data_IF_238132121637
#
_entry.id   IF_238132121637
#
_cell.length_a   1.000
_cell.length_b   1.000
_cell.length_c   1.000
_cell.angle_alpha   90.00
_cell.angle_beta   90.00
_cell.angle_gamma   90.00
#
_symmetry.space_group_name_H-M   'P 1'
#
loop_
_entity.id
_entity.type
_entity.pdbx_description
1 polymer ?
#
# COMPACT_ATOMS: atom_id res chain seq x y z
N UNK A 1 -2.91 -4.11 32.68
CA UNK A 1 -3.43 -3.09 32.37
C UNK A 1 -3.45 -3.35 30.94
N UNK A 2 -4.59 -3.42 29.97
CA UNK A 2 -4.21 -3.55 28.79
C UNK A 2 -3.78 -2.87 28.18
N UNK A 3 -2.73 -3.11 27.15
CA UNK A 3 -1.89 -2.25 25.93
C UNK A 3 -3.05 -1.28 25.29
N UNK A 4 -2.65 -0.48 25.47
CA UNK A 4 -3.10 1.12 25.00
C UNK A 4 -3.46 0.96 23.19
N UNK A 5 -4.55 0.57 22.73
CA UNK A 5 -4.87 0.23 21.07
C UNK A 5 -5.43 1.59 20.51
N UNK A 6 -5.17 1.89 19.42
CA UNK A 6 -5.44 2.37 18.83
C UNK A 6 -6.74 2.62 18.05
N UNK A 7 -8.19 3.44 18.41
CA UNK A 7 -9.43 3.23 17.84
C UNK A 7 -9.54 3.64 16.74
N UNK A 8 -9.84 2.96 15.57
CA UNK A 8 -10.36 2.97 14.36
C UNK A 8 -11.58 3.16 13.92
N UNK A 9 -12.25 4.42 13.48
CA UNK A 9 -13.21 4.49 13.10
C UNK A 9 -13.86 4.99 11.66
N UNK A 10 -14.56 4.15 11.17
CA UNK A 10 -15.16 3.57 9.86
C UNK A 10 -15.70 5.32 8.96
N UNK A 11 -14.73 6.17 8.47
CA UNK A 11 -15.71 7.81 7.74
C UNK A 11 -16.83 7.01 6.72
N UNK A 12 -16.46 6.18 5.89
CA UNK A 12 -16.97 5.71 4.76
C UNK A 12 -17.22 4.91 4.42
N UNK A 13 -17.50 3.44 3.14
CA UNK A 13 -17.22 2.75 1.99
C UNK A 13 -16.83 3.16 1.13
N UNK A 14 -15.77 2.51 0.41
CA UNK A 14 -15.65 3.00 -1.07
C UNK A 14 -16.19 2.74 -1.94
N UNK A 15 -17.39 3.41 -1.96
CA UNK A 15 -18.04 3.04 -3.14
C UNK A 15 -18.01 3.89 -4.52
N UNK A 16 -18.02 3.63 -5.40
CA UNK A 16 -17.70 3.95 -7.38
C UNK A 16 -18.44 4.28 -7.82
N UNK A 17 -18.74 5.24 -9.03
CA UNK A 17 -19.77 5.46 -9.95
C UNK A 17 -19.38 4.45 -10.60
N UNK A 18 -20.46 3.21 -11.26
CA UNK A 18 -20.32 2.16 -12.18
C UNK A 18 -20.00 2.77 -14.04
N UNK A 19 -19.96 2.98 -14.33
CA UNK A 19 -20.15 3.23 -16.50
C UNK A 19 -20.61 1.88 -17.24
N UNK A 20 -20.86 0.74 -16.48
CA UNK A 20 -20.89 -0.05 -17.23
C UNK A 20 -21.45 -1.30 -16.18
N UNK A 21 -22.08 -2.15 -16.58
CA UNK A 21 -23.03 -3.34 -15.75
C UNK A 21 -22.06 -4.39 -14.81
N UNK A 22 -20.81 -4.42 -15.45
CA UNK A 22 -20.02 -5.71 -15.38
C UNK A 22 -18.83 -4.70 -14.03
N UNK A 23 -19.29 -3.85 -14.01
CA UNK A 23 -18.37 -3.15 -12.59
C UNK A 23 -18.76 -2.82 -11.37
N UNK A 24 -18.38 -3.70 -10.66
CA UNK A 24 -18.13 -3.50 -9.19
C UNK A 24 -18.43 -2.28 -8.50
N UNK A 25 -20.13 -1.74 -7.81
CA UNK A 25 -20.13 -0.13 -7.45
C UNK A 25 -19.47 -0.03 -5.89
N UNK A 26 -17.89 -0.63 -5.93
CA UNK A 26 -16.99 -0.32 -4.89
C UNK A 26 -16.11 -0.44 -5.38
N UNK A 27 -14.86 -0.26 -4.34
CA UNK A 27 -13.58 -0.91 -4.41
C UNK A 27 -13.91 -2.39 -3.29
N UNK A 28 -13.29 -3.78 -3.56
CA UNK A 28 -13.36 -4.50 -2.44
C UNK A 28 -12.27 -5.21 -1.79
N UNK A 29 -11.00 -4.72 -2.77
CA UNK A 29 -9.73 -5.15 -2.02
C UNK A 29 -8.20 -3.61 -2.25
N UNK A 30 -8.86 -2.90 -0.88
CA UNK A 30 -8.13 -1.59 -1.51
C UNK A 30 -6.86 -1.93 -0.97
N UNK A 31 -5.51 -1.68 -1.22
CA UNK A 31 -4.10 -1.90 -0.87
C UNK A 31 -3.38 -0.76 -1.37
N UNK A 32 -3.65 0.20 -1.18
CA UNK A 32 -2.80 1.91 -1.04
C UNK A 32 -3.66 2.59 -1.55
N UNK A 33 -2.97 3.66 -0.50
CA UNK A 33 -3.70 5.15 -0.52
C UNK A 33 -2.56 6.13 -0.53
N UNK A 34 -2.91 7.41 -1.38
CA UNK A 34 -2.70 8.81 -1.36
C UNK A 34 -3.58 9.73 -1.20
N UNK A 35 -3.20 10.12 -0.19
CA UNK A 35 -4.39 11.67 -0.49
C UNK A 35 -3.36 12.76 -0.38
N UNK A 36 -4.21 13.97 -1.38
CA UNK A 36 -3.59 15.40 -1.84
C UNK A 36 -4.29 15.90 -2.99
N UNK A 37 -4.36 17.00 -3.10
CA UNK A 37 -4.95 17.97 -4.11
C UNK A 37 -6.77 17.77 -3.61
N UNK A 38 -6.79 17.80 -2.31
CA UNK A 38 -8.58 17.79 -2.27
C UNK A 38 -8.88 16.27 -2.36
N UNK A 39 -8.52 15.39 -3.01
CA UNK A 39 -8.76 13.66 -3.71
C UNK A 39 -7.97 12.69 -2.55
N UNK A 40 -8.70 11.83 -2.80
CA UNK A 40 -8.01 10.52 -2.26
C UNK A 40 -7.64 9.46 -3.56
N UNK A 41 -6.78 9.07 -3.52
CA UNK A 41 -6.07 7.75 -4.79
C UNK A 41 -5.80 6.85 -4.06
N UNK A 42 -6.61 5.37 -4.92
CA UNK A 42 -6.62 4.41 -4.40
C UNK A 42 -6.75 3.30 -5.36
N UNK A 43 -5.49 2.34 -4.96
CA UNK A 43 -4.94 1.02 -5.87
C UNK A 43 -6.08 -0.35 -5.42
N UNK A 44 -6.14 -0.82 -6.33
CA UNK A 44 -6.49 -2.57 -5.84
C UNK A 44 -5.64 -3.45 -6.02
N UNK A 45 -5.82 -4.55 -5.32
CA UNK A 45 -5.11 -5.72 -5.66
C UNK A 45 -5.49 -6.66 -7.09
N UNK A 46 -6.81 -6.25 -6.82
CA UNK A 46 -7.69 -7.29 -8.18
C UNK A 46 -8.05 -6.24 -9.03
N UNK A 47 -7.83 -5.43 -9.12
CA UNK A 47 -8.11 -4.40 -10.29
C UNK A 47 -6.62 -3.68 -10.75
N UNK A 48 -7.06 -3.48 -12.50
CA UNK A 48 -5.69 -2.52 -12.71
C UNK A 48 -6.10 -0.98 -13.24
N UNK A 49 -7.07 -0.08 -12.34
CA UNK A 49 -7.64 1.34 -11.88
C UNK A 49 -6.42 2.06 -10.71
N UNK A 50 -6.88 3.15 -11.22
CA UNK A 50 -6.71 3.81 -9.97
C UNK A 50 -8.22 4.63 -9.50
N UNK A 51 -8.86 4.46 -8.61
CA UNK A 51 -10.07 4.80 -8.33
C UNK A 51 -9.39 6.27 -7.01
N UNK A 52 -10.42 7.29 -7.81
CA UNK A 52 -9.98 8.77 -7.23
C UNK A 52 -11.66 9.23 -6.92
N UNK A 53 -11.24 9.51 -4.91
CA UNK A 53 -12.40 9.81 -4.59
C UNK A 53 -11.89 10.99 -4.13
N UNK A 54 -13.55 12.42 -3.90
CA UNK A 54 -13.82 13.48 -3.47
C UNK A 54 -13.19 13.53 -2.10
N UNK A 55 -12.32 14.17 -1.22
CA UNK A 55 -12.11 14.33 -0.20
C UNK A 55 -13.98 14.58 0.52
N UNK A 56 -14.79 15.60 0.10
CA UNK A 56 -16.52 15.76 0.46
C UNK A 56 -17.21 14.55 -0.15
N UNK A 57 -18.55 14.58 0.39
CA UNK A 57 -19.20 13.19 -0.08
C UNK A 57 -19.39 13.24 -1.90
N UNK A 58 -19.96 11.78 -1.81
CA UNK A 58 -19.61 11.38 -3.30
C UNK A 58 -18.86 10.13 -3.72
N UNK A 59 -19.48 9.11 -4.56
CA UNK A 59 -18.36 7.91 -5.16
C UNK A 59 -17.39 8.33 -5.58
N UNK A 60 -16.04 7.55 -5.91
CA UNK A 60 -15.07 7.29 -6.54
C UNK A 60 -15.37 7.22 -7.99
N UNK A 61 -14.49 7.45 -8.44
CA UNK A 61 -14.25 7.12 -9.99
C UNK A 61 -12.92 6.09 -10.27
N UNK A 62 -13.36 5.39 -10.96
CA UNK A 62 -12.18 4.64 -12.04
C UNK A 62 -11.34 4.73 -13.08
N UNK A 63 -10.07 4.80 -13.50
CA UNK A 63 -9.06 5.36 -14.01
C UNK A 63 -8.29 4.24 -14.25
N UNK A 64 -8.08 4.00 -16.21
CA UNK A 64 -7.29 2.92 -16.15
C UNK A 64 -5.80 3.56 -15.86
N UNK A 65 -4.58 2.68 -15.52
CA UNK A 65 -3.85 2.82 -15.14
C UNK A 65 -2.85 2.82 -15.96
N UNK A 66 -3.52 2.59 -17.14
CA UNK A 66 -2.66 2.61 -18.11
C UNK A 66 -3.37 2.39 -19.32
N UNK A 67 -2.93 2.68 -21.12
CA UNK A 67 -3.62 2.35 -22.22
C UNK A 67 -4.24 1.13 -22.20
N UNK A 68 -5.64 1.22 -22.17
CA UNK A 68 -6.29 -0.19 -22.03
C UNK A 68 -6.40 -1.16 -21.02
N UNK A 69 -6.07 -0.73 -20.17
CA UNK A 69 -6.86 -1.31 -18.59
C UNK A 69 -7.74 -1.69 -18.60
N UNK A 70 -8.33 -2.29 -17.93
CA UNK A 70 -10.09 -2.87 -17.56
C UNK A 70 -10.10 -1.98 -16.27
N UNK A 71 -11.84 -1.71 -16.21
CA UNK A 71 -12.02 -1.36 -15.23
C UNK A 71 -13.06 -2.02 -14.29
N UNK A 72 -12.56 -3.71 -14.31
CA UNK A 72 -13.41 -4.34 -13.66
C UNK A 72 -12.60 -5.03 -12.85
N UNK A 73 -12.73 -5.75 -11.91
CA UNK A 73 -12.05 -6.91 -11.37
C UNK A 73 -11.12 -8.12 -12.19
N UNK A 74 -10.12 -8.38 -12.01
CA UNK A 74 -9.52 -9.56 -12.95
C UNK A 74 -9.49 -10.81 -12.33
N UNK A 75 -9.22 -11.62 -13.17
CA UNK A 75 -9.36 -13.23 -12.56
C UNK A 75 -7.51 -13.15 -11.64
N UNK A 76 -7.56 -14.16 -10.90
CA UNK A 76 -6.50 -14.38 -9.76
C UNK A 76 -5.03 -13.82 -10.64
N UNK A 77 -5.01 -14.90 -12.00
CA UNK A 77 -3.55 -14.88 -12.97
C UNK A 77 -3.60 -13.75 -13.53
N UNK A 78 -4.40 -12.93 -13.41
CA UNK A 78 -4.42 -11.67 -14.57
C UNK A 78 -4.18 -10.66 -14.02
N UNK A 79 -5.00 -10.70 -12.43
CA UNK A 79 -4.36 -9.54 -11.76
C UNK A 79 -3.18 -8.89 -11.42
N UNK A 80 -3.02 -7.45 -11.72
CA UNK A 80 -1.64 -6.26 -11.55
C UNK A 80 -0.89 -6.85 -10.05
N UNK A 81 -1.98 -6.92 -9.19
CA UNK A 81 -1.53 -7.02 -7.81
C UNK A 81 -0.75 -5.59 -6.98
N UNK A 82 -1.41 -4.69 -7.40
CA UNK A 82 -1.01 -3.62 -6.82
C UNK A 82 -1.14 -3.34 -5.21
N UNK A 83 0.25 -3.57 -4.39
CA UNK A 83 0.48 -3.10 -2.91
C UNK A 83 0.31 -2.23 -2.35
N UNK A 84 0.59 -1.24 -3.45
CA UNK A 84 1.30 0.39 -2.55
C UNK A 84 1.06 1.12 -3.77
N UNK A 85 1.11 2.95 -3.45
CA UNK A 85 0.62 3.71 -3.54
C UNK A 85 1.38 5.20 -2.97
N UNK A 86 2.88 4.87 -4.23
CA UNK A 86 3.68 6.29 -3.42
C UNK A 86 3.76 7.25 -4.35
N UNK A 87 3.93 8.52 -3.12
CA UNK A 87 4.51 10.05 -4.55
C UNK A 87 5.41 10.47 -4.58
N UNK A 88 5.49 10.29 -6.11
CA UNK A 88 7.00 10.75 -6.06
C UNK A 88 7.03 12.25 -6.55
N UNK A 89 8.30 13.35 -6.75
CA UNK A 89 8.59 14.27 -7.25
C UNK A 89 7.93 14.77 -8.75
N UNK A 90 7.44 16.14 -8.70
CA UNK A 90 7.28 16.35 -9.93
C UNK A 90 5.33 16.33 -10.12
N UNK A 91 4.78 15.61 -8.94
CA UNK A 91 3.28 15.46 -9.17
C UNK A 91 2.80 14.01 -9.93
N UNK A 92 3.99 13.08 -9.55
CA UNK A 92 3.52 11.43 -9.71
C UNK A 92 3.25 10.91 -9.13
N UNK A 93 2.78 9.49 -9.08
CA UNK A 93 2.42 8.25 -8.21
C UNK A 93 2.80 7.10 -8.97
N UNK A 94 3.42 6.26 -7.84
CA UNK A 94 3.88 5.22 -8.31
C UNK A 94 2.83 4.11 -7.51
N UNK A 95 2.21 3.29 -9.10
CA UNK A 95 1.36 1.96 -8.17
C UNK A 95 2.57 1.14 -8.01
N UNK A 96 2.62 0.29 -6.68
CA UNK A 96 3.73 -0.68 -7.03
C UNK A 96 3.21 -1.84 -6.90
N UNK A 97 3.63 -2.99 -8.15
CA UNK A 97 3.23 -4.08 -7.66
C UNK A 97 3.86 -5.38 -6.75
N UNK A 98 3.06 -6.57 -6.44
CA UNK A 98 4.02 -7.01 -5.74
C UNK A 98 5.31 -8.04 -5.50
N UNK A 99 4.98 -8.41 -6.50
CA UNK A 99 6.62 -8.99 -7.36
C UNK A 99 6.89 -10.38 -7.24
N UNK A 100 5.32 -10.86 -6.73
CA UNK A 100 4.88 -12.40 -6.31
C UNK A 100 5.45 -13.09 -7.31
N UNK A 101 5.17 -12.76 -8.93
CA UNK A 101 5.36 -13.37 -9.91
C UNK A 101 5.92 -12.49 -10.80
N UNK A 102 6.21 -13.19 -12.07
CA UNK A 102 6.41 -12.27 -13.56
C UNK A 102 5.27 -11.37 -13.72
N UNK A 103 4.31 -11.71 -13.72
CA UNK A 103 2.72 -11.02 -14.14
C UNK A 103 2.62 -10.01 -13.18
N UNK A 104 3.28 -9.46 -11.81
CA UNK A 104 3.00 -9.20 -11.06
C UNK A 104 4.68 -7.94 -10.57
N UNK A 105 4.99 -7.60 -11.61
CA UNK A 105 6.47 -6.98 -11.92
C UNK A 105 6.14 -5.73 -12.66
N UNK A 106 4.92 -5.50 -13.04
CA UNK A 106 4.28 -4.24 -14.19
C UNK A 106 3.38 -3.04 -13.23
N UNK A 107 3.75 -2.00 -12.54
CA UNK A 107 3.14 -1.03 -11.81
C UNK A 107 2.58 -0.10 -12.76
N UNK A 108 2.22 1.15 -11.96
CA UNK A 108 2.11 2.05 -13.04
C UNK A 108 2.68 3.35 -12.82
N UNK A 109 2.53 4.17 -13.48
CA UNK A 109 3.47 6.02 -13.49
C UNK A 109 2.57 6.77 -13.29
N UNK A 110 1.44 7.69 -12.83
CA UNK A 110 0.67 8.27 -12.96
C UNK A 110 1.04 9.71 -12.33
N UNK A 111 0.67 10.44 -14.10
CA UNK A 111 1.25 11.93 -13.84
C UNK A 111 -0.01 12.83 -13.44
N UNK A 112 -0.14 13.81 -12.43
CA UNK A 112 -0.80 14.20 -11.83
C UNK A 112 -1.06 15.75 -12.24
N UNK A 113 -1.81 16.65 -11.89
CA UNK A 113 -2.11 18.46 -12.86
C UNK A 113 -1.85 18.58 -11.07
N UNK A 114 -1.44 20.13 -11.04
CA UNK A 114 -1.56 21.11 -10.01
C UNK A 114 -3.31 20.61 -9.22
N UNK A 115 -4.47 20.39 -9.88
CA UNK A 115 -5.04 20.15 -8.91
C UNK A 115 -5.56 18.47 -8.82
N UNK A 116 -4.47 18.01 -8.99
CA UNK A 116 -4.72 16.45 -8.57
C UNK A 116 -5.38 15.57 -9.97
N UNK A 117 -5.71 16.35 -10.83
CA UNK A 117 -6.13 15.92 -12.57
C UNK A 117 -5.22 14.83 -12.79
N UNK A 118 -5.60 13.12 -13.05
CA UNK A 118 -4.78 12.70 -14.15
C UNK A 118 -4.73 12.98 -15.48
N UNK A 119 -3.23 13.61 -15.42
CA UNK A 119 -2.99 13.70 -17.09
C UNK A 119 -2.41 12.78 -17.39
N UNK A 120 -1.41 11.87 -17.12
CA UNK A 120 -1.15 10.89 -17.67
C UNK A 120 -0.70 9.33 -16.90
N UNK A 121 -1.30 8.06 -17.35
CA UNK A 121 -1.42 7.15 -16.53
C UNK A 121 -0.58 6.22 -17.68
N UNK A 122 0.84 5.58 -17.39
CA UNK A 122 1.20 4.34 -17.77
C UNK A 122 1.79 3.25 -17.79
N UNK A 123 2.01 2.09 -17.84
CA UNK A 123 2.47 0.94 -16.98
C UNK A 123 3.91 0.80 -17.44
N UNK A 124 4.41 0.32 -15.92
CA UNK A 124 5.88 1.06 -15.36
C UNK A 124 6.29 -0.68 -15.06
N UNK A 125 7.45 -1.00 -16.35
CA UNK A 125 8.09 -2.36 -15.95
C UNK A 125 9.15 -2.49 -15.34
N UNK A 126 8.79 -2.89 -14.01
CA UNK A 126 9.79 -3.27 -12.82
C UNK A 126 10.45 -3.84 -13.23
N UNK A 127 10.52 -5.31 -13.77
CA UNK A 127 11.07 -6.44 -14.05
C UNK A 127 12.69 -6.22 -13.11
N UNK A 128 13.71 -5.69 -13.93
CA UNK A 128 15.20 -5.68 -14.25
C UNK A 128 15.06 -5.39 -12.43
N UNK A 129 14.66 -4.75 -11.50
CA UNK A 129 14.32 -4.22 -10.21
C UNK A 129 14.19 -5.25 -9.58
N UNK A 130 13.02 -5.97 -9.24
CA UNK A 130 12.73 -6.51 -9.03
C UNK A 130 13.50 -8.22 -9.27
N UNK A 131 14.03 -8.52 -10.30
CA UNK A 131 15.39 -9.29 -10.19
C UNK A 131 16.03 -9.18 -9.18
N UNK A 132 16.49 -8.54 -9.10
CA UNK A 132 17.76 -7.58 -8.26
C UNK A 132 17.28 -7.81 -6.97
N UNK A 133 15.97 -7.44 -6.69
CA UNK A 133 15.35 -7.54 -5.13
C UNK A 133 14.92 -9.22 -4.58
N UNK A 134 14.69 -9.31 -5.58
CA UNK A 134 14.33 -11.01 -5.43
C UNK A 134 15.63 -12.16 -5.30
N UNK A 135 16.88 -11.45 -5.11
CA UNK A 135 18.23 -12.03 -4.69
C UNK A 135 18.32 -11.67 -2.76
N UNK A 136 17.76 -10.68 -2.48
CA UNK A 136 17.82 -10.40 -1.17
C UNK A 136 16.58 -11.09 -0.36
N UNK A 137 15.91 -12.23 -0.95
CA UNK A 137 14.61 -12.80 -0.19
C UNK A 137 14.65 -14.22 -0.73
N UNK A 138 14.03 -15.03 -0.24
CA UNK A 138 13.67 -16.43 -0.73
C UNK A 138 12.28 -16.25 -1.63
N UNK A 139 11.42 -15.13 -1.46
CA UNK A 139 10.30 -14.64 -1.33
C UNK A 139 9.64 -13.63 -2.02
N UNK A 140 10.43 -12.75 -2.86
CA UNK A 140 9.60 -11.60 -3.03
C UNK A 140 8.28 -11.22 -2.98
N UNK A 141 7.66 -10.43 -2.35
CA UNK A 141 6.50 -9.93 -2.18
C UNK A 141 6.48 -8.50 -1.38
N UNK A 142 6.29 -7.61 -2.39
CA UNK A 142 6.19 -6.14 -1.58
C UNK A 142 4.96 -5.56 -1.44
N UNK A 143 4.51 -5.05 -0.43
CA UNK A 143 3.41 -4.57 0.10
C UNK A 143 3.47 -3.24 0.64
N UNK A 144 4.03 -2.29 0.41
CA UNK A 144 4.18 -0.97 0.45
C UNK A 144 5.40 -0.01 0.22
N UNK A 145 4.90 1.36 -0.09
CA UNK A 145 6.50 2.33 -0.71
C UNK A 145 6.21 3.89 -0.46
N UNK A 146 7.16 4.34 0.33
CA UNK A 146 7.35 5.52 0.90
C UNK A 146 8.77 6.40 -0.02
N UNK A 147 8.65 7.38 -0.17
CA UNK A 147 10.02 8.11 -1.03
C UNK A 147 10.22 9.24 0.83
N UNK A 148 11.64 9.14 0.99
CA UNK A 148 12.05 9.81 2.02
C UNK A 148 13.25 10.52 1.12
N UNK A 149 13.84 11.85 1.87
CA UNK A 149 15.18 12.20 1.36
C UNK A 149 16.53 11.15 0.58
N UNK A 150 16.09 10.35 1.74
CA UNK A 150 17.31 9.38 0.85
C UNK A 150 16.97 8.56 0.11
N UNK A 151 15.94 8.39 -0.64
CA UNK A 151 15.21 7.61 -1.60
C UNK A 151 14.02 6.66 -1.21
N UNK A 152 13.57 6.22 -2.45
CA UNK A 152 12.37 5.26 -2.22
C UNK A 152 12.45 4.15 -1.33
N UNK A 153 12.07 3.92 -0.55
CA UNK A 153 12.11 2.52 0.67
C UNK A 153 10.67 1.53 -0.07
N UNK A 154 10.66 0.79 -0.16
CA UNK A 154 10.35 -0.64 -0.36
C UNK A 154 10.03 -1.53 0.89
N UNK A 155 8.64 -1.68 1.43
CA UNK A 155 8.52 -2.93 2.05
C UNK A 155 8.29 -4.16 1.74
N UNK A 156 8.90 -5.37 2.27
CA UNK A 156 8.90 -6.77 2.22
C UNK A 156 8.01 -7.32 2.82
N UNK A 157 7.16 -8.19 2.65
CA UNK A 157 6.05 -9.23 3.62
C UNK A 157 7.23 -10.16 3.64
N UNK A 158 7.07 -10.33 4.83
CA UNK A 158 7.55 -11.78 5.33
C UNK A 158 6.70 -12.63 5.74
N UNK A 159 6.87 -14.24 5.50
CA UNK A 159 6.21 -15.39 5.84
C UNK A 159 6.95 -16.37 6.96
N UNK A 160 6.33 -17.45 7.69
CA UNK A 160 6.64 -18.37 8.04
C UNK A 160 7.97 -18.54 8.06
N UNK A 161 8.88 -18.17 6.31
CA UNK A 161 10.25 -18.68 5.93
C UNK A 161 11.02 -17.77 5.39
N UNK A 162 10.33 -16.67 5.26
CA UNK A 162 10.96 -15.57 4.68
C UNK A 162 10.65 -13.95 5.61
N UNK A 163 11.80 -13.68 6.07
CA UNK A 163 11.64 -12.21 7.23
C UNK A 163 10.89 -11.28 6.38
N UNK A 164 10.65 -10.21 7.04
CA UNK A 164 10.32 -8.86 6.68
C UNK A 164 11.78 -7.94 6.75
N UNK A 165 11.13 -7.66 5.39
CA UNK A 165 12.93 -6.37 5.31
C UNK A 165 12.10 -4.89 4.63
N UNK A 166 13.17 -3.99 4.52
CA UNK A 166 13.00 -2.88 3.81
C UNK A 166 14.10 -2.70 2.90
N UNK A 167 13.68 -2.23 1.69
CA UNK A 167 14.41 -2.30 0.50
C UNK A 167 14.50 -0.80 0.58
N UNK A 168 16.36 -0.32 0.03
CA UNK A 168 15.92 1.20 -0.12
C UNK A 168 16.70 0.98 -1.90
N UNK A 169 15.97 1.82 -2.42
CA UNK A 169 16.21 2.16 -3.92
C UNK A 169 16.06 3.20 -4.39
N UNK A 170 17.32 4.17 -5.18
CA UNK A 170 17.45 5.48 -5.96
C UNK A 170 16.30 5.52 -6.75
N UNK A 171 15.70 6.72 -6.20
CA UNK A 171 14.24 7.29 -6.87
C UNK A 171 14.49 7.56 -8.74
N UNK A 172 15.85 8.51 -9.21
CA UNK A 172 16.42 8.80 -9.99
C UNK A 172 15.56 8.79 -11.37
N UNK A 173 15.15 7.51 -11.42
CA UNK A 173 14.94 6.99 -12.44
C UNK A 173 13.23 7.24 -12.84
N UNK A 174 12.87 6.69 -11.45
CA UNK A 174 11.18 7.47 -11.40
C UNK A 174 10.57 8.65 -11.49
N UNK A 175 11.53 9.59 -10.59
CA UNK A 175 11.41 11.05 -10.80
C UNK A 175 11.70 11.45 -12.13
N UNK A 176 12.23 10.28 -13.24
CA UNK A 176 12.62 11.23 -14.65
C UNK A 176 11.29 10.41 -15.25
N UNK A 177 10.24 9.68 -14.69
CA UNK A 177 9.73 9.02 -15.44
C UNK A 177 10.19 7.65 -16.16
N UNK A 178 10.79 7.85 -15.56
CA UNK A 178 11.90 6.04 -16.29
C UNK A 178 11.56 4.78 -15.71
N UNK A 179 11.53 3.63 -16.25
CA UNK A 179 11.47 2.48 -15.36
C UNK A 179 13.03 2.38 -14.30
N UNK A 180 12.85 1.80 -13.32
CA UNK A 180 13.95 1.46 -12.09
C UNK A 180 14.83 0.77 -13.07
N UNK A 181 16.31 0.63 -13.10
CA UNK A 181 17.37 -0.88 -13.49
C UNK A 181 17.50 -1.71 -11.82
N UNK A 182 18.30 -2.70 -12.45
CA UNK A 182 18.87 -3.32 -11.19
C UNK A 182 20.09 -2.57 -10.26
N UNK A 183 21.01 -1.79 -10.96
CA UNK A 183 21.53 -1.12 -10.31
C UNK A 183 21.14 0.40 -9.40
N UNK A 184 19.83 0.26 -9.17
CA UNK A 184 19.29 1.93 -8.04
C UNK A 184 19.10 1.09 -6.91
N UNK A 185 19.21 -0.73 -6.34
CA UNK A 185 18.82 -0.80 -5.62
C UNK A 185 20.17 -0.77 -4.87
N UNK A 186 20.05 -0.12 -3.23
CA UNK A 186 20.55 0.69 -2.96
C UNK A 186 21.00 -0.59 -1.25
N UNK A 187 20.37 -1.18 -0.79
CA UNK A 187 20.81 -2.43 0.34
C UNK A 187 19.08 -2.69 1.08
N UNK A 188 19.05 -3.59 1.43
CA UNK A 188 18.19 -4.39 2.48
C UNK A 188 18.68 -4.18 3.94
N UNK A 189 17.19 -4.10 4.71
CA UNK A 189 17.08 -3.48 5.98
C UNK A 189 16.49 -4.47 6.58
N UNK A 190 17.26 -5.73 7.77
CA UNK A 190 16.32 -6.27 8.54
C UNK A 190 14.83 -5.56 8.85
N UNK A 191 13.74 -6.42 9.10
CA UNK A 191 13.01 -5.75 9.80
C UNK A 191 11.46 -6.48 10.54
N UNK A 192 11.46 -5.80 11.84
CA UNK A 192 10.64 -7.04 12.89
C UNK A 192 10.17 -6.28 13.76
N UNK A 193 9.31 -6.91 13.31
CA UNK A 193 7.66 -5.82 13.83
C UNK A 193 6.96 -6.65 15.02
N UNK A 194 7.67 -7.48 15.67
CA UNK A 194 7.03 -8.83 16.50
C UNK A 194 6.25 -9.59 16.56
N UNK A 195 5.29 -10.10 17.02
CA UNK A 195 3.86 -11.10 17.14
C UNK A 195 2.66 -10.65 18.31
N UNK A 196 1.62 -10.82 17.72
CA UNK A 196 0.79 -10.87 18.49
C UNK A 196 -0.10 -11.89 18.89
N UNK A 197 -0.47 -12.31 19.80
CA UNK A 197 -0.69 -13.63 20.49
C UNK A 197 0.01 -14.74 19.89
N UNK A 198 1.06 -14.71 19.23
CA UNK A 198 1.95 -15.95 18.57
C UNK A 198 1.95 -15.34 16.73
N UNK A 199 1.16 -14.77 16.36
CA UNK A 199 0.94 -14.49 14.82
C UNK A 199 2.26 -13.62 14.76
N UNK A 200 3.45 -13.43 13.75
CA UNK A 200 3.84 -12.87 13.08
C UNK A 200 3.31 -11.47 12.78
N UNK A 201 3.67 -9.99 13.00
CA UNK A 201 3.07 -8.62 12.57
C UNK A 201 4.34 -8.94 11.05
N UNK A 202 3.28 -8.66 10.07
CA UNK A 202 4.02 -8.51 8.61
C UNK A 202 3.68 -7.06 7.93
N UNK A 203 4.70 -5.86 7.34
CA UNK A 203 4.00 -4.78 6.61
C UNK A 203 3.21 -5.24 5.81
N UNK A 204 2.06 -4.18 5.43
CA UNK A 204 0.98 -3.69 4.44
C UNK A 204 0.99 -2.67 3.98
N UNK A 205 1.69 -1.65 4.62
CA UNK A 205 1.68 -0.35 3.87
C UNK A 205 2.95 0.64 4.08
N UNK A 206 3.39 1.71 3.67
CA UNK A 206 4.66 2.65 4.17
C UNK A 206 4.44 4.28 3.71
N UNK A 207 4.31 4.89 4.69
CA UNK A 207 4.00 5.97 4.49
C UNK A 207 5.21 7.39 4.73
N UNK A 208 5.51 7.90 4.41
CA UNK A 208 7.05 8.86 4.94
C UNK A 208 6.73 9.89 5.85
N UNK A 209 7.69 10.18 6.92
CA UNK A 209 7.18 11.09 7.96
C UNK A 209 8.07 12.02 7.30
N UNK A 210 8.11 13.27 8.27
CA UNK A 210 8.64 14.54 7.89
C UNK A 210 10.13 14.40 8.51
N UNK A 211 10.03 13.19 9.37
CA UNK A 211 11.92 13.30 10.04
C UNK A 211 12.87 12.46 9.75
N UNK A 212 12.10 11.98 8.88
CA UNK A 212 13.05 10.40 7.37
C UNK A 212 12.81 9.29 8.01
N UNK A 213 11.81 9.02 9.45
CA UNK A 213 11.08 7.83 9.66
C UNK A 213 10.10 7.49 8.56
N UNK A 214 9.41 6.02 8.68
CA UNK A 214 8.76 5.92 8.16
C UNK A 214 7.23 5.56 8.88
N UNK A 215 6.44 5.73 8.77
CA UNK A 215 5.33 4.88 9.13
C UNK A 215 4.41 3.89 8.68
N UNK A 216 4.29 2.57 8.64
CA UNK A 216 4.01 1.69 8.51
C UNK A 216 2.87 0.99 9.01
N UNK A 217 1.80 0.23 8.51
CA UNK A 217 0.55 -0.33 8.69
C UNK A 217 1.43 -2.08 8.71
N UNK A 218 1.19 -3.11 9.46
CA UNK A 218 1.29 -4.32 9.68
C UNK A 218 -0.40 -5.39 9.99
N UNK A 219 -0.36 -6.21 9.64
CA UNK A 219 -1.28 -7.67 9.85
C UNK A 219 -0.28 -8.23 10.39
N UNK A 220 -1.27 -9.22 10.96
CA UNK A 220 -0.88 -10.84 11.69
C UNK A 220 -2.03 -11.43 10.91
N UNK A 221 -1.33 -12.33 10.55
CA UNK A 221 -2.43 -13.16 9.09
C UNK A 221 -2.38 -14.73 9.64
N UNK A 222 -3.19 -14.94 10.35
CA UNK A 222 -2.78 -16.84 11.14
C UNK A 222 -3.11 -18.03 9.94
N UNK A 223 -1.88 -18.25 9.14
CA UNK A 223 -1.76 -19.64 8.16
C UNK A 223 -2.14 -20.99 8.63
N UNK A 224 -2.20 -20.67 9.46
CA UNK A 224 -2.45 -22.26 9.98
C UNK A 224 -3.77 -22.66 10.14
N UNK A 225 -4.48 -22.02 10.16
CA UNK A 225 -5.95 -22.48 9.32
C UNK A 225 -6.18 -22.61 8.33
N UNK A 226 -6.27 -24.01 7.87
CA UNK A 226 -5.85 -24.30 6.17
C UNK A 226 -7.40 -24.38 5.93
N UNK A 227 -8.71 -23.55 6.47
CA UNK A 227 -9.83 -23.13 6.10
C UNK A 227 -10.42 -21.52 5.73
N UNK A 228 -9.54 -21.44 6.39
CA UNK A 228 -9.82 -19.72 6.16
C UNK A 228 -8.34 -19.29 5.78
N UNK A 229 -8.29 -18.75 4.73
CA UNK A 229 -6.89 -18.15 3.73
C UNK A 229 -6.28 -16.81 4.76
N UNK A 230 -5.84 -17.29 6.06
CA UNK A 230 -5.11 -16.76 6.79
C UNK A 230 -6.18 -15.37 7.55
N UNK A 231 -6.87 -15.93 8.05
CA UNK A 231 -7.99 -14.48 9.17
C UNK A 231 -7.20 -13.63 9.61
N UNK A 232 -7.11 -11.88 9.34
CA UNK A 232 -6.63 -11.17 9.61
C UNK A 232 -6.82 -10.76 11.31
N UNK A 233 -5.98 -11.39 12.52
CA UNK A 233 -6.03 -11.76 13.81
C UNK A 233 -5.56 -10.30 14.62
N UNK A 234 -4.72 -9.79 13.86
CA UNK A 234 -4.02 -8.53 14.75
C UNK A 234 -3.98 -7.50 13.20
N UNK A 235 -3.85 -5.94 13.37
CA UNK A 235 -3.54 -5.32 13.13
C UNK A 235 -3.10 -3.98 13.62
N UNK A 236 -1.74 -3.26 13.20
CA UNK A 236 -0.73 -2.23 14.30
C UNK A 236 -0.61 -1.24 13.03
N UNK A 237 -0.21 -0.24 14.04
CA UNK A 237 0.89 0.98 12.93
C UNK A 237 2.37 0.70 13.93
N UNK A 238 3.43 0.96 12.93
CA UNK A 238 4.67 1.64 13.50
C UNK A 238 5.16 2.37 12.81
N UNK A 239 5.79 3.46 13.60
CA UNK A 239 6.65 4.34 13.51
C UNK A 239 8.37 3.81 13.46
N UNK A 240 8.82 3.35 11.93
CA UNK A 240 10.31 3.16 12.09
C UNK A 240 11.46 3.91 10.81
N UNK A 241 12.43 3.51 11.80
CA UNK A 241 13.52 3.90 11.09
C UNK A 241 14.18 3.55 10.37
N UNK A 242 15.12 3.97 9.32
CA UNK A 242 15.66 3.83 8.08
C UNK A 242 16.69 2.78 8.84
N UNK A 243 17.02 2.42 9.59
CA UNK A 243 17.41 1.61 10.21
C UNK A 243 16.54 0.33 10.97
N UNK A 244 15.67 -0.07 10.36
CA UNK A 244 14.48 -0.66 10.76
C UNK A 244 14.43 -1.13 12.28
N UNK A 245 15.02 -0.13 12.79
CA UNK A 245 14.39 0.18 14.22
C UNK A 245 13.43 0.57 14.36
N UNK A 246 12.17 0.01 15.00
CA UNK A 246 10.85 0.33 15.62
C UNK A 246 11.24 1.40 16.58
N UNK A 247 10.69 2.37 16.45
CA UNK A 247 10.45 3.27 17.33
C UNK A 247 8.94 3.61 18.36
N UNK A 248 8.53 3.15 17.70
CA UNK A 248 6.56 2.73 18.04
C UNK A 248 5.76 2.20 17.45
N UNK A 249 5.07 1.03 18.12
CA UNK A 249 4.34 -0.15 17.61
C UNK A 249 3.28 -0.02 18.61
N UNK A 250 1.70 0.14 17.81
CA UNK A 250 0.25 0.26 18.22
C UNK A 250 -0.66 -0.62 17.80
N UNK A 251 -1.32 -1.51 18.66
CA UNK A 251 -2.27 -2.25 17.83
C UNK A 251 -3.58 -1.42 17.39
N UNK A 252 -4.06 -1.60 16.71
CA UNK A 252 -5.82 -1.44 16.04
C UNK A 252 -6.91 -1.85 16.51
N UNK A 253 -7.76 -1.32 16.57
CA UNK A 253 -9.03 -1.81 17.22
C UNK A 253 -10.01 -1.30 16.65
N UNK A 254 -11.07 -1.95 16.04
CA UNK A 254 -11.26 -3.13 15.79
C UNK A 254 -10.02 -3.30 14.60
N UNK A 255 -10.39 -5.14 14.28
CA UNK A 255 -9.04 -5.65 13.35
C UNK A 255 -9.80 -5.53 11.87
N UNK A 256 -8.78 -4.86 11.20
CA UNK A 256 -9.16 -4.63 9.92
C UNK A 256 -7.89 -4.75 9.34
N UNK A 257 -7.72 -5.82 7.74
CA UNK A 257 -6.37 -5.86 7.56
C UNK A 257 -6.14 -4.63 6.45
N UNK A 258 -5.53 -3.66 7.59
CA UNK A 258 -4.86 -2.24 6.85
C UNK A 258 -4.08 -2.35 5.83
N UNK A 259 -4.15 -1.83 4.66
CA UNK A 259 -3.64 -2.05 3.65
C UNK A 259 -3.36 -0.73 2.95
N UNK A 260 -3.52 -0.15 3.50
CA UNK A 260 -2.71 1.61 2.93
C UNK A 260 -3.03 2.54 3.56
N UNK A 261 -2.24 3.66 4.18
CA UNK A 261 -2.09 4.33 4.90
C UNK A 261 -1.69 5.81 4.75
N UNK A 262 -2.26 6.71 4.91
CA UNK A 262 -1.72 8.61 4.82
C UNK A 262 -1.67 8.76 6.11
N UNK A 263 -1.25 9.38 6.77
CA UNK A 263 -0.75 10.65 7.64
C UNK A 263 -0.35 11.65 7.60
N UNK A 264 -0.94 12.90 8.20
CA UNK A 264 -0.93 14.30 8.81
C UNK A 264 -0.78 14.40 10.01
N UNK A 265 0.85 14.93 10.00
CA UNK A 265 0.93 15.68 11.83
C UNK A 265 0.42 16.47 12.11
N UNK A 266 -0.51 16.53 13.22
CA UNK A 266 -1.02 17.99 13.39
C UNK A 266 -0.68 17.84 15.24
N UNK A 267 -0.51 18.87 15.61
CA UNK A 267 0.09 19.27 16.87
C UNK A 267 0.39 17.91 18.39
N UNK A 268 1.26 17.46 17.36
CA UNK A 268 2.28 16.32 17.99
C UNK A 268 1.54 14.88 17.73
N UNK A 269 0.50 15.10 17.04
CA UNK A 269 -0.25 13.54 16.77
C UNK A 269 -0.32 13.08 15.37
N UNK A 270 -0.45 12.06 14.82
CA UNK A 270 -0.82 11.41 13.95
C UNK A 270 -1.91 11.28 13.33
N UNK A 271 -2.80 11.82 12.22
CA UNK A 271 -4.24 12.37 11.95
C UNK A 271 -4.04 10.94 10.84
N UNK A 272 -4.59 9.28 11.19
CA UNK A 272 -4.33 8.91 10.29
C UNK A 272 -5.88 8.83 8.94
N UNK A 273 -5.70 8.40 7.49
CA UNK A 273 -6.34 8.22 7.16
C UNK A 273 -5.96 6.36 6.12
N UNK A 274 -6.94 5.45 6.23
CA UNK A 274 -6.39 4.24 6.20
C UNK A 274 -7.68 3.32 5.30
N UNK A 275 -7.12 2.62 4.24
CA UNK A 275 -8.03 1.75 3.66
C UNK A 275 -7.71 -0.05 4.24
N UNK A 276 -8.81 -0.66 3.74
CA UNK A 276 -8.47 -2.02 4.52
C UNK A 276 -9.02 -3.00 3.12
N UNK A 277 -8.91 -4.31 3.32
CA UNK A 277 -9.13 -5.19 2.58
C UNK A 277 -9.98 -5.99 3.85
N UNK A 278 -11.20 -6.16 3.20
CA UNK A 278 -12.39 -6.89 4.17
C UNK A 278 -11.95 -8.39 3.72
N UNK A 279 -11.27 -9.23 2.46
CA UNK A 279 -10.79 -10.30 2.12
C UNK A 279 -12.18 -10.88 1.83
N UNK A 280 -13.26 -10.22 1.39
CA UNK A 280 -14.71 -10.50 1.00
C UNK A 280 -14.95 -9.46 -0.35
N UNK A 281 -14.89 -10.45 -1.67
CA UNK A 281 -15.02 -9.64 -2.88
C UNK A 281 -16.33 -9.22 -3.26
N UNK A 282 -17.65 -9.16 -2.01
CA UNK A 282 -18.83 -8.92 -1.89
C UNK A 282 -18.70 -7.93 -0.70
N UNK A 283 -17.97 -7.81 -0.24
CA UNK A 283 -17.80 -6.38 0.92
C UNK A 283 -17.03 -5.56 0.48
N UNK A 284 -17.94 -3.74 0.49
CA UNK A 284 -17.06 -2.63 -0.06
C UNK A 284 -15.70 -2.49 1.22
N UNK A 285 -14.06 -1.97 0.57
CA UNK A 285 -13.34 -1.93 1.42
C UNK A 285 -13.78 -0.18 2.28
N UNK A 286 -13.62 -0.35 3.32
CA UNK A 286 -13.99 0.90 4.34
C UNK A 286 -12.56 1.56 4.07
N UNK A 287 -12.91 2.77 4.37
CA UNK A 287 -12.17 4.16 4.31
C UNK A 287 -11.81 4.19 5.95
N UNK A 288 -11.26 4.22 6.54
CA UNK A 288 -11.38 4.64 8.06
C UNK A 288 -10.04 5.69 8.37
N UNK A 289 -10.23 5.88 9.70
CA UNK A 289 -9.75 7.17 10.26
C UNK A 289 -9.31 6.78 11.85
N UNK A 290 -8.25 7.84 12.32
CA UNK A 290 -7.48 7.31 13.86
C UNK A 290 -6.73 8.36 13.60
N UNK A 291 -6.68 8.99 15.81
CA UNK A 291 -5.45 9.56 16.08
C UNK A 291 -4.47 8.94 16.97
N UNK A 292 -3.10 8.89 16.20
CA UNK A 292 -2.03 8.40 17.17
C UNK A 292 -1.36 9.68 18.33
N UNK A 293 -1.39 9.43 18.98
CA UNK A 293 -0.87 10.17 20.26
C UNK A 293 0.49 9.70 20.44
#
# INVERSE_FOLDING_TARGET
MLPEMISLHQRRVLDVAVGHPSERPFVAAASGLWVGHGQRYVVSDDEACLTVFPEGPGPGRRLPLWPGAPLHALEKAEKPDLEGLAALPGGRLLGLPSGSTPRRRRGALVSLGARGEVLRSEMLELGPLFDRLAQETSELNLEGAALTPQGLWLAQRGNRSTPSALFLVNPRRLEQGQAPAADDFVRAVPLALGEVNGVPLTPTDLFPLKDGALLLTAAGEDTADAYNDGACVAAAVAVVEPTGRVRRLEQLTPVHKVEGVHAVERDGALELLLVADPDDPSIPAPLLEATWR
#
